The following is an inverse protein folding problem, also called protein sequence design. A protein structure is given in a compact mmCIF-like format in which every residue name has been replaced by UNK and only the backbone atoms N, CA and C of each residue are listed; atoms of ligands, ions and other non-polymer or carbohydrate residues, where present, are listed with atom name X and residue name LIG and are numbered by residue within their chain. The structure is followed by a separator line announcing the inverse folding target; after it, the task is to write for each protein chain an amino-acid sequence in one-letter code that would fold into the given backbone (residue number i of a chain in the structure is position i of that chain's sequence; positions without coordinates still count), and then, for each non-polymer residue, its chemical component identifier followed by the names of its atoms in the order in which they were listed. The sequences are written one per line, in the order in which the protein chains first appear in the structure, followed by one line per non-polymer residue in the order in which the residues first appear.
data_IF_077634908057
#
_entry.id   IF_077634908057
#
_cell.length_a   1.000
_cell.length_b   1.000
_cell.length_c   1.000
_cell.angle_alpha   90.00
_cell.angle_beta   90.00
_cell.angle_gamma   90.00
#
_symmetry.space_group_name_H-M   'P 1'
#
loop_
_entity.id
_entity.type
_entity.pdbx_description
1 polymer ?
#
# COMPACT_ATOMS: atom_id res chain seq x y z
N UNK A 1 -1.41 11.23 -24.54
CA UNK A 1 -1.01 9.75 -23.81
C UNK A 1 0.80 10.17 -23.81
N UNK A 2 1.63 9.18 -22.77
CA UNK A 2 3.08 9.65 -23.06
C UNK A 2 3.57 8.43 -23.43
N UNK A 3 4.36 8.41 -24.73
CA UNK A 3 4.60 7.10 -24.89
C UNK A 3 6.03 6.73 -24.15
N UNK A 4 6.25 5.10 -24.02
CA UNK A 4 7.59 4.77 -23.55
C UNK A 4 8.67 4.45 -24.93
N UNK A 5 9.37 4.84 -24.99
CA UNK A 5 10.63 4.63 -26.62
C UNK A 5 10.72 3.05 -26.41
N UNK A 6 10.73 3.09 -27.63
CA UNK A 6 10.64 1.60 -28.44
C UNK A 6 11.67 0.78 -27.94
N UNK A 7 12.74 1.11 -27.11
CA UNK A 7 13.92 0.62 -26.22
C UNK A 7 14.08 0.40 -25.23
N UNK A 8 13.44 0.72 -24.23
CA UNK A 8 12.92 0.42 -22.96
C UNK A 8 12.67 -0.78 -22.38
N UNK A 9 13.25 -1.50 -21.56
CA UNK A 9 13.41 -2.82 -20.87
C UNK A 9 11.86 -2.07 -19.66
N UNK A 10 10.93 -3.19 -19.80
CA UNK A 10 9.81 -3.25 -18.91
C UNK A 10 9.96 -4.00 -17.78
N UNK A 11 10.21 -3.24 -15.98
CA UNK A 11 10.17 -4.80 -14.92
C UNK A 11 9.07 -4.52 -14.30
N UNK A 12 8.13 -5.89 -14.39
CA UNK A 12 7.24 -5.89 -13.56
C UNK A 12 7.66 -6.32 -12.09
N UNK A 13 8.17 -5.83 -10.77
CA UNK A 13 8.38 -6.27 -9.64
C UNK A 13 7.10 -6.58 -9.07
N UNK A 14 7.06 -7.77 -7.97
CA UNK A 14 5.69 -7.84 -7.35
C UNK A 14 6.16 -7.62 -5.88
N UNK A 15 5.26 -6.41 -5.65
CA UNK A 15 5.18 -5.96 -4.27
C UNK A 15 4.03 -5.84 -3.01
N UNK A 16 4.61 -7.14 -2.27
CA UNK A 16 3.29 -7.60 -1.22
C UNK A 16 3.25 -6.35 -0.20
N UNK A 17 2.45 -5.78 -0.43
CA UNK A 17 1.78 -5.41 0.93
C UNK A 17 0.83 -6.17 2.24
N UNK A 18 1.04 -5.68 3.18
CA UNK A 18 1.07 -6.51 4.40
C UNK A 18 0.15 -5.18 5.16
N UNK A 19 -0.42 -5.75 6.45
CA UNK A 19 -1.36 -5.04 7.01
C UNK A 19 -0.15 -4.36 8.41
N UNK A 20 -0.88 -3.64 8.39
CA UNK A 20 0.26 -2.62 9.41
C UNK A 20 -0.10 -3.34 11.04
N UNK A 21 0.47 -2.59 12.06
CA UNK A 21 -0.26 -4.03 13.26
C UNK A 21 -1.32 -3.52 13.90
N UNK A 22 -2.08 -4.72 14.74
CA UNK A 22 -3.14 -4.56 14.83
C UNK A 22 -4.16 -4.21 13.56
N UNK A 23 -4.00 -4.95 12.52
CA UNK A 23 -4.57 -4.99 11.50
C UNK A 23 -4.23 -6.22 10.96
N UNK A 24 -5.40 -6.72 10.04
CA UNK A 24 -5.45 -7.73 9.10
C UNK A 24 -6.23 -7.89 7.83
N UNK A 25 -5.72 -8.67 6.85
CA UNK A 25 -6.18 -8.52 5.38
C UNK A 25 -6.90 -9.80 4.97
N UNK A 26 -8.24 -9.46 4.40
CA UNK A 26 -9.11 -10.65 4.33
C UNK A 26 -9.66 -10.23 2.93
N UNK A 27 -9.47 -11.40 2.12
CA UNK A 27 -10.14 -10.74 1.07
C UNK A 27 -11.87 -11.41 0.88
N UNK A 28 -12.85 -10.57 0.42
CA UNK A 28 -14.42 -11.14 0.15
C UNK A 28 -14.54 -12.13 -0.74
N UNK A 29 -15.33 -12.62 0.48
CA UNK A 29 -15.79 -14.17 -0.68
C UNK A 29 -16.41 -13.97 -1.79
N UNK A 30 -16.22 -14.85 -2.62
CA UNK A 30 -16.58 -14.61 -4.01
C UNK A 30 -17.44 -14.93 -4.64
N UNK A 31 -18.54 -15.45 -3.32
CA UNK A 31 -20.35 -15.40 -3.42
C UNK A 31 -20.89 -14.13 -3.38
N UNK A 32 -20.17 -13.23 -3.21
CA UNK A 32 -21.24 -11.88 -3.03
C UNK A 32 -20.30 -10.52 -3.84
N UNK A 33 -20.55 -10.07 -4.38
CA UNK A 33 -19.94 -8.75 -5.99
C UNK A 33 -19.38 -7.45 -5.23
N UNK A 34 -18.37 -6.99 -4.93
CA UNK A 34 -17.02 -7.88 -5.22
C UNK A 34 -16.02 -8.01 -5.22
N UNK A 35 -15.97 -9.37 -6.02
CA UNK A 35 -15.17 -10.05 -5.58
C UNK A 35 -13.73 -9.58 -5.57
N UNK A 36 -13.33 -10.31 -4.62
CA UNK A 36 -11.25 -10.06 -4.76
C UNK A 36 -11.34 -8.47 -4.06
N UNK A 37 -11.70 -8.25 -3.72
CA UNK A 37 -11.96 -6.97 -2.73
C UNK A 37 -10.97 -7.45 -1.40
N UNK A 38 -9.80 -6.88 -1.21
CA UNK A 38 -9.52 -6.74 0.25
C UNK A 38 -9.94 -6.26 1.10
N UNK A 39 -10.81 -6.37 1.79
CA UNK A 39 -11.08 -5.60 3.80
C UNK A 39 -10.26 -5.80 4.29
N UNK A 40 -9.82 -4.52 5.32
CA UNK A 40 -9.05 -4.41 6.13
C UNK A 40 -9.70 -4.11 7.32
N UNK A 41 -9.54 -5.40 8.47
CA UNK A 41 -10.20 -5.61 9.58
C UNK A 41 -9.07 -4.52 10.95
N UNK A 42 -9.34 -4.25 12.24
CA UNK A 42 -8.35 -4.55 13.37
C UNK A 42 -8.62 -5.69 13.94
N UNK A 43 -7.59 -5.92 14.96
CA UNK A 43 -7.30 -7.03 15.54
C UNK A 43 -6.99 -6.42 16.67
N UNK A 44 -7.05 -7.35 17.49
CA UNK A 44 -7.19 -6.86 19.08
C UNK A 44 -5.14 -7.69 19.37
N UNK A 45 -4.65 -7.11 19.85
CA UNK A 45 -3.02 -7.11 20.31
C UNK A 45 -3.08 -7.42 22.06
N UNK A 46 -3.98 -7.17 22.37
CA UNK A 46 -4.10 -7.17 24.27
C UNK A 46 -3.69 -8.31 24.67
N UNK A 47 -4.37 -9.61 23.80
CA UNK A 47 -4.03 -11.19 23.94
C UNK A 47 -2.61 -11.53 24.31
N UNK A 48 -1.24 -10.41 23.85
CA UNK A 48 -0.23 -10.84 24.80
C UNK A 48 0.52 -9.33 25.51
N UNK A 49 -0.45 -8.83 25.69
CA UNK A 49 0.48 -7.78 27.17
C UNK A 49 -0.56 -7.75 27.63
N UNK A 50 -0.68 -8.39 28.69
CA UNK A 50 -1.71 -8.45 29.67
C UNK A 50 -1.08 -8.26 31.26
N UNK A 51 -0.35 -7.26 31.26
CA UNK A 51 0.58 -7.33 32.32
C UNK A 51 0.16 -5.67 33.04
N UNK A 52 -0.44 -4.77 31.86
CA UNK A 52 -0.58 -3.42 32.74
C UNK A 52 -1.61 -2.50 32.74
N UNK A 53 -3.09 -3.37 32.62
CA UNK A 53 -3.93 -3.11 32.85
C UNK A 53 -4.59 -1.99 31.53
N UNK A 54 -3.88 -1.53 31.09
CA UNK A 54 -4.11 -0.59 29.56
C UNK A 54 -4.95 -1.29 28.35
N UNK A 55 -5.92 -1.23 28.00
CA UNK A 55 -6.83 -1.07 27.16
C UNK A 55 -6.64 -0.67 26.21
N UNK A 56 -6.38 -1.64 24.58
CA UNK A 56 -5.89 -1.43 23.72
C UNK A 56 -7.59 -0.98 23.11
N UNK A 57 -7.26 0.03 22.46
CA UNK A 57 -7.57 0.84 21.55
C UNK A 57 -9.37 -0.05 20.86
N UNK A 58 -9.42 -0.67 20.44
CA UNK A 58 -10.75 -1.81 20.46
C UNK A 58 -11.32 -2.33 21.84
N UNK A 59 -10.96 -2.68 23.04
CA UNK A 59 -11.46 -2.61 24.52
C UNK A 59 -11.36 -1.41 25.33
N UNK A 60 -11.17 -0.10 24.79
CA UNK A 60 -11.51 0.66 25.72
C UNK A 60 -12.93 1.30 25.52
N UNK A 61 -13.58 0.96 24.02
CA UNK A 61 -14.77 0.96 23.75
C UNK A 61 -15.36 -0.17 24.36
N UNK A 62 -15.33 -1.14 24.79
CA UNK A 62 -16.06 -2.42 24.98
C UNK A 62 -15.65 -2.93 23.53
N UNK A 63 -15.36 -3.14 22.75
CA UNK A 63 -15.42 -3.64 21.09
C UNK A 63 -16.22 -3.15 20.22
N UNK A 64 -17.52 -2.00 20.77
CA UNK A 64 -18.29 -0.84 19.51
C UNK A 64 -17.10 0.15 19.56
N UNK A 65 -15.82 -0.23 18.98
CA UNK A 65 -15.82 1.58 18.54
C UNK A 65 -16.75 1.74 17.46
N UNK A 66 -16.92 3.21 17.21
CA UNK A 66 -17.77 3.53 16.46
C UNK A 66 -17.71 3.22 14.59
N UNK A 67 -18.52 4.53 13.87
CA UNK A 67 -18.37 4.23 12.56
C UNK A 67 -17.87 5.10 11.08
N UNK A 68 -16.41 7.28 11.62
CA UNK A 68 -15.42 8.38 12.09
C UNK A 68 -13.82 7.74 12.97
N UNK A 69 -13.95 7.64 14.15
CA UNK A 69 -12.72 6.75 14.49
C UNK A 69 -12.14 5.63 14.20
N UNK A 70 -12.83 4.55 14.32
CA UNK A 70 -12.03 3.36 13.16
C UNK A 70 -11.94 3.52 11.55
N UNK A 71 -13.07 5.06 11.05
CA UNK A 71 -13.17 4.82 9.89
C UNK A 71 -12.56 6.16 9.31
N UNK A 72 -11.38 6.83 10.07
CA UNK A 72 -10.50 7.78 9.94
C UNK A 72 -9.20 7.11 10.11
N UNK A 73 -8.90 6.45 10.90
CA UNK A 73 -7.28 5.09 11.13
C UNK A 73 -7.83 4.73 9.49
N UNK A 74 -8.85 3.92 8.62
CA UNK A 74 -8.80 3.64 7.61
C UNK A 74 -8.40 4.24 6.21
N UNK A 75 -8.76 5.69 6.40
CA UNK A 75 -9.02 6.59 5.21
C UNK A 75 -7.77 6.86 4.15
N UNK A 76 -6.76 6.46 5.03
CA UNK A 76 -5.08 7.13 4.16
C UNK A 76 -5.58 6.11 3.06
N UNK A 77 -6.14 4.74 3.23
CA UNK A 77 -5.39 3.54 1.74
C UNK A 77 -6.81 2.71 1.45
N UNK A 78 -7.91 3.23 2.57
CA UNK A 78 -9.27 2.36 2.60
C UNK A 78 -10.48 3.29 1.96
N UNK A 79 -11.63 2.62 1.03
CA UNK A 79 -12.45 3.33 0.83
C UNK A 79 -13.65 2.44 2.11
N UNK A 80 -14.12 2.99 2.69
CA UNK A 80 -14.55 2.05 4.02
C UNK A 80 -13.88 1.07 4.75
N UNK A 81 -14.62 -0.51 4.50
CA UNK A 81 -13.26 -1.24 5.24
C UNK A 81 -12.81 -1.90 4.07
N UNK A 82 -12.24 -1.18 2.96
CA UNK A 82 -11.48 -2.22 2.20
C UNK A 82 -10.91 -1.23 1.17
N UNK A 83 -9.40 -2.05 1.40
CA UNK A 83 -8.39 -1.41 0.64
C UNK A 83 -8.70 -0.74 -1.00
N UNK A 84 -8.63 0.88 -0.93
CA UNK A 84 -8.87 1.31 -2.05
C UNK A 84 -7.70 1.43 -3.34
N UNK A 85 -7.70 0.81 -4.72
CA UNK A 85 -6.48 0.83 -5.17
C UNK A 85 -6.16 1.74 -5.86
N UNK A 86 -7.05 3.24 -6.14
CA UNK A 86 -6.52 4.40 -6.65
C UNK A 86 -5.61 5.37 -5.36
N UNK A 87 -6.20 5.07 -4.29
CA UNK A 87 -5.57 5.65 -2.93
C UNK A 87 -4.37 5.04 -2.28
N UNK A 88 -3.99 3.32 -2.60
CA UNK A 88 -3.07 2.50 -2.22
C UNK A 88 -2.03 3.24 -3.58
N UNK A 89 -2.62 2.92 -4.72
CA UNK A 89 -1.41 3.24 -5.82
C UNK A 89 -0.77 4.86 -5.84
N UNK A 90 -1.46 5.65 -5.18
CA UNK A 90 -0.60 7.25 -5.42
C UNK A 90 -0.08 7.16 -3.96
N UNK A 91 -0.60 6.08 -2.92
CA UNK A 91 0.50 6.28 -1.58
C UNK A 91 1.79 5.72 -1.83
N UNK A 92 1.62 4.54 -2.81
CA UNK A 92 2.86 3.95 -3.61
C UNK A 92 4.01 4.55 -4.41
N UNK A 93 3.02 5.48 -5.25
CA UNK A 93 3.67 6.80 -5.78
C UNK A 93 4.54 7.69 -5.08
N UNK A 94 3.98 8.05 -3.83
CA UNK A 94 4.65 9.23 -2.94
C UNK A 94 5.88 8.25 -2.34
N UNK A 95 5.55 7.37 -1.81
CA UNK A 95 6.43 6.19 -1.09
C UNK A 95 7.56 5.92 -1.55
N UNK A 96 7.73 5.41 -2.69
CA UNK A 96 8.38 4.72 -3.17
C UNK A 96 10.14 5.80 -3.84
N UNK A 97 9.69 7.14 -4.77
CA UNK A 97 10.55 7.75 -4.40
C UNK A 97 10.96 8.62 -3.46
N UNK A 98 10.32 8.66 -2.42
CA UNK A 98 10.61 9.34 -0.57
C UNK A 98 11.62 8.74 0.00
N UNK A 99 11.56 6.93 -0.28
CA UNK A 99 12.14 6.00 0.03
C UNK A 99 13.63 5.83 -0.61
N UNK A 100 13.44 5.95 -2.15
CA UNK A 100 14.57 6.10 -2.83
C UNK A 100 15.56 6.83 -2.24
N UNK A 101 15.46 7.30 -2.35
CA UNK A 101 16.24 9.14 -1.83
C UNK A 101 17.16 8.38 -0.54
N UNK A 102 16.85 7.44 -0.25
CA UNK A 102 17.52 6.90 1.26
C UNK A 102 18.62 5.99 1.18
N UNK A 103 18.58 6.01 -0.74
CA UNK A 103 19.07 4.47 -0.77
C UNK A 103 20.35 5.43 -1.60
N UNK A 104 21.77 4.08 -1.69
CA UNK A 104 23.14 5.00 -1.87
C UNK A 104 23.06 5.05 -3.57
N UNK A 105 22.46 4.02 -4.52
CA UNK A 105 21.54 4.55 -5.86
C UNK A 105 21.34 5.57 -6.05
N UNK A 106 20.20 6.49 -5.29
CA UNK A 106 19.84 7.57 -5.88
C UNK A 106 21.12 8.61 -6.23
N UNK A 107 22.13 8.60 -5.70
CA UNK A 107 23.36 9.38 -6.02
C UNK A 107 23.37 9.66 -7.63
N UNK A 108 23.00 7.85 -8.51
CA UNK A 108 24.09 7.94 -9.62
C UNK A 108 22.55 7.15 -10.78
N UNK A 109 21.11 7.21 -9.94
CA UNK A 109 20.23 7.07 -10.76
C UNK A 109 19.11 7.57 -9.89
N UNK A 110 18.17 8.89 -10.88
CA UNK A 110 17.08 8.76 -10.49
C UNK A 110 15.71 8.40 -10.76
N UNK A 111 14.85 7.90 -9.94
CA UNK A 111 13.38 7.28 -9.55
C UNK A 111 12.05 8.41 -9.83
N UNK A 112 11.48 8.18 -10.32
CA UNK A 112 10.58 9.34 -10.21
C UNK A 112 9.27 8.54 -11.05
N UNK A 113 8.19 8.64 -10.47
CA UNK A 113 6.52 8.60 -10.53
C UNK A 113 6.32 8.77 -11.67
N UNK A 114 5.64 8.06 -12.46
CA UNK A 114 4.80 8.33 -13.55
C UNK A 114 3.33 8.18 -13.45
N UNK A 115 2.76 9.10 -13.80
CA UNK A 115 1.20 9.73 -13.75
C UNK A 115 0.23 8.75 -13.97
N UNK A 116 -0.25 8.15 -13.11
CA UNK A 116 -1.20 6.77 -13.75
C UNK A 116 -2.29 6.67 -12.40
N UNK A 117 -3.66 6.49 -12.26
CA UNK A 117 -4.27 6.51 -11.15
C UNK A 117 -4.36 4.93 -11.06
N UNK A 118 -3.70 4.09 -11.64
CA UNK A 118 -4.10 2.51 -11.03
C UNK A 118 -3.39 1.32 -11.45
N UNK A 119 -1.92 2.04 -11.73
CA UNK A 119 -1.04 1.61 -11.42
C UNK A 119 0.13 2.00 -10.80
N UNK A 120 1.38 1.41 -10.41
CA UNK A 120 1.77 2.14 -9.69
C UNK A 120 3.71 1.70 -10.54
N UNK A 121 3.48 2.62 -11.47
CA UNK A 121 4.07 2.75 -12.71
C UNK A 121 5.49 3.85 -12.45
N UNK A 122 7.00 3.74 -12.77
CA UNK A 122 7.76 4.66 -12.28
C UNK A 122 8.68 4.17 -13.54
N UNK A 123 10.09 5.61 -13.50
CA UNK A 123 10.34 5.74 -14.36
C UNK A 123 12.19 6.23 -13.97
N UNK A 124 13.48 4.72 -14.17
CA UNK A 124 14.33 5.08 -13.79
C UNK A 124 15.38 5.81 -14.77
N UNK A 125 16.21 6.59 -14.42
CA UNK A 125 17.12 6.83 -15.30
C UNK A 125 18.17 7.66 -15.27
N UNK A 126 19.29 6.69 -15.31
CA UNK A 126 21.19 6.84 -14.83
C UNK A 126 21.48 8.18 -15.29
N UNK A 127 22.54 8.49 -14.85
CA UNK A 127 23.93 9.16 -14.99
C UNK A 127 23.94 8.81 -16.84
N UNK A 128 24.29 7.48 -16.99
CA UNK A 128 24.89 7.30 -18.29
C UNK A 128 24.01 6.84 -18.99
N UNK A 129 22.72 8.14 -19.27
CA UNK A 129 21.29 8.01 -19.89
C UNK A 129 20.15 6.72 -19.87
N UNK A 130 20.74 5.34 -19.17
CA UNK A 130 19.99 3.87 -19.33
C UNK A 130 18.75 4.78 -18.64
N UNK A 131 17.57 4.30 -19.18
CA UNK A 131 15.98 4.19 -18.84
C UNK A 131 15.42 2.96 -18.60
N UNK A 132 15.05 2.63 -17.72
CA UNK A 132 14.22 1.29 -17.21
C UNK A 132 13.20 2.11 -17.04
N UNK A 133 11.80 1.13 -17.40
CA UNK A 133 10.76 1.25 -16.91
C UNK A 133 10.23 0.35 -15.77
N UNK A 134 9.35 0.64 -14.98
CA UNK A 134 8.88 -0.07 -13.84
C UNK A 134 8.04 0.05 -13.80
N UNK A 135 6.73 -1.44 -13.44
CA UNK A 135 5.57 -1.48 -13.28
C UNK A 135 5.44 -2.13 -12.35
N UNK A 136 5.17 -1.96 -10.97
CA UNK A 136 4.81 -2.46 -9.70
C UNK A 136 3.64 -3.27 -9.37
N UNK A 137 3.43 -4.58 -9.65
CA UNK A 137 2.59 -5.06 -9.22
C UNK A 137 1.99 -5.45 -7.67
N UNK A 138 1.11 -4.96 -6.97
CA UNK A 138 0.38 -4.43 -5.72
C UNK A 138 -0.18 -5.86 -5.75
N UNK A 139 -0.12 -7.00 -4.74
CA UNK A 139 -0.10 -8.43 -4.24
C UNK A 139 -0.51 -7.68 -2.68
N UNK A 140 -1.13 -8.61 -1.66
CA UNK A 140 -1.39 -9.01 -0.50
C UNK A 140 -1.39 -10.25 -0.14
N UNK A 141 -0.52 -10.36 1.19
CA UNK A 141 -0.44 -11.70 1.77
C UNK A 141 -1.43 -12.04 2.72
N UNK A 142 -2.03 -13.60 2.51
CA UNK A 142 -2.42 -13.89 3.66
C UNK A 142 -1.84 -14.42 4.99
#
# INVERSE_FOLDING_TARGET
AWSIPENSTVYRPLVILRPPPGHSFSVGSTKQPPAGRVRVALECLCSGEQLLGQRCFLHASGGQLQRDQRWYLLDTLCTGSCLDVEKVSRWVQVLVPSAWLLLPHSLHCQLTALPCGKSCSFQLTSTSGLQISLEMALAVQQ
#
